data_IF_233748242047
#
_entry.id   IF_233748242047
#
_cell.length_a   1.000
_cell.length_b   1.000
_cell.length_c   1.000
_cell.angle_alpha   90.00
_cell.angle_beta   90.00
_cell.angle_gamma   90.00
#
_symmetry.space_group_name_H-M   'P 1'
#
loop_
_entity.id
_entity.type
_entity.pdbx_description
1 polymer ?
#
# COMPACT_ATOMS: atom_id res chain seq x y z
N UNK A 1 -8.97 8.53 -4.00
CA UNK A 1 -9.80 8.93 -2.70
C UNK A 1 -10.80 7.94 -2.06
N UNK A 2 -11.14 7.52 -2.84
CA UNK A 2 -12.46 7.07 -2.86
C UNK A 2 -12.96 6.23 -1.57
N UNK A 3 -11.58 5.49 -0.98
CA UNK A 3 -11.31 4.77 -0.16
C UNK A 3 -11.63 5.32 1.07
N UNK A 4 -11.39 6.08 1.40
CA UNK A 4 -11.65 7.08 2.84
C UNK A 4 -13.22 7.78 2.53
N UNK A 5 -13.53 8.08 1.60
CA UNK A 5 -15.08 8.02 1.28
C UNK A 5 -16.21 7.42 1.81
N UNK A 6 -15.66 6.14 1.42
CA UNK A 6 -16.28 4.78 1.43
C UNK A 6 -16.17 4.83 3.22
N UNK A 7 -15.14 4.71 3.90
CA UNK A 7 -15.69 4.66 5.12
C UNK A 7 -16.48 5.02 6.33
N UNK A 8 -17.05 4.55 6.58
CA UNK A 8 -18.27 5.05 7.48
C UNK A 8 -18.34 5.84 8.62
N UNK A 9 -18.64 7.02 8.28
CA UNK A 9 -18.31 8.39 9.40
C UNK A 9 -19.24 7.84 10.95
N UNK A 10 -18.40 7.90 11.94
CA UNK A 10 -18.85 8.00 13.13
C UNK A 10 -18.61 9.10 14.10
N UNK A 11 -20.27 9.75 14.06
CA UNK A 11 -20.04 11.28 14.59
C UNK A 11 -19.73 11.21 15.52
N UNK A 12 -19.38 10.07 16.48
CA UNK A 12 -19.13 10.55 17.88
C UNK A 12 -17.27 10.34 18.22
N UNK A 13 -16.29 10.29 17.29
CA UNK A 13 -15.39 10.17 17.04
C UNK A 13 -14.55 11.09 16.32
N UNK A 14 -13.16 12.05 16.37
CA UNK A 14 -12.77 12.60 15.56
C UNK A 14 -11.58 12.25 14.39
N UNK A 15 -11.96 10.68 14.82
CA UNK A 15 -10.84 9.63 14.38
C UNK A 15 -11.16 8.97 12.85
N UNK A 16 -10.27 8.91 11.60
CA UNK A 16 -11.00 8.72 10.49
C UNK A 16 -11.11 6.69 10.92
N UNK A 17 -10.07 6.07 11.75
CA UNK A 17 -10.41 4.99 12.10
C UNK A 17 -10.47 5.04 13.57
N UNK A 18 -11.69 4.95 14.47
CA UNK A 18 -11.87 4.70 15.73
C UNK A 18 -11.39 4.04 16.39
N UNK A 19 -10.94 3.41 17.81
CA UNK A 19 -10.98 2.56 18.22
C UNK A 19 -12.25 1.91 18.57
N UNK A 20 -11.71 0.08 18.48
CA UNK A 20 -13.80 0.07 18.98
C UNK A 20 -14.01 0.42 20.04
N UNK A 21 -13.39 0.26 21.26
CA UNK A 21 -13.65 0.81 22.79
C UNK A 21 -13.25 1.99 22.83
N UNK A 22 -13.42 2.70 23.57
CA UNK A 22 -13.14 3.90 24.49
C UNK A 22 -13.03 5.49 23.16
N UNK A 23 -12.50 6.49 23.69
CA UNK A 23 -12.11 7.30 22.46
C UNK A 23 -10.94 7.67 21.96
N UNK A 24 -10.50 6.30 21.40
CA UNK A 24 -9.06 7.07 20.69
C UNK A 24 -9.29 6.37 19.74
N UNK A 25 -8.17 6.11 18.52
CA UNK A 25 -7.69 5.72 17.39
C UNK A 25 -7.79 4.38 17.63
N UNK A 26 -7.54 3.61 16.55
CA UNK A 26 -7.83 2.14 16.27
C UNK A 26 -5.98 1.80 15.85
N UNK A 27 -5.46 0.80 17.19
CA UNK A 27 -4.00 0.53 17.65
C UNK A 27 -3.84 -0.67 16.81
N UNK A 28 -4.58 -1.17 15.87
CA UNK A 28 -4.70 -2.84 15.51
C UNK A 28 -4.34 -3.05 14.42
N UNK A 29 -3.63 -1.97 13.84
CA UNK A 29 -2.86 -2.19 12.52
C UNK A 29 -1.85 -3.69 12.10
N UNK A 30 -0.88 -3.82 13.24
CA UNK A 30 -0.44 -4.69 13.25
C UNK A 30 -0.73 -6.09 12.97
N UNK A 31 -1.76 -6.53 14.14
CA UNK A 31 -2.54 -7.89 14.00
C UNK A 31 -3.50 -8.05 13.18
N UNK A 32 -3.58 -6.91 12.45
CA UNK A 32 -4.60 -7.20 11.13
C UNK A 32 -3.77 -7.45 10.04
N UNK A 33 -2.64 -7.13 9.70
CA UNK A 33 -1.14 -7.01 8.60
C UNK A 33 -1.48 -8.57 9.13
N UNK A 34 -0.72 -9.42 10.30
CA UNK A 34 -0.02 -10.63 10.70
C UNK A 34 -1.38 -11.59 10.29
N UNK A 35 -2.17 -11.30 10.36
CA UNK A 35 -3.80 -12.07 9.56
C UNK A 35 -3.71 -12.16 8.19
N UNK A 36 -3.36 -11.23 7.86
CA UNK A 36 -3.23 -10.76 6.14
C UNK A 36 -2.19 -11.91 5.91
N UNK A 37 -0.76 -11.21 5.99
CA UNK A 37 -0.09 -12.46 5.76
C UNK A 37 -0.28 -13.66 6.01
N UNK A 38 -0.52 -14.39 7.37
CA UNK A 38 -0.67 -16.01 7.29
C UNK A 38 -1.73 -16.17 6.35
N UNK A 39 -3.06 -15.83 6.20
CA UNK A 39 -4.17 -16.29 5.20
C UNK A 39 -3.80 -16.11 3.85
N UNK A 40 -2.19 -15.08 3.67
CA UNK A 40 -1.98 -14.95 2.22
C UNK A 40 -0.57 -15.61 2.31
N UNK A 41 -0.22 -16.53 3.32
CA UNK A 41 1.13 -17.49 2.80
C UNK A 41 2.06 -16.57 3.03
N UNK A 42 2.25 -15.21 3.10
CA UNK A 42 3.60 -14.23 3.01
C UNK A 42 4.03 -14.11 4.08
N UNK A 43 5.71 -13.90 4.46
CA UNK A 43 6.43 -13.94 5.52
C UNK A 43 7.14 -13.00 5.55
N UNK A 44 7.93 -12.64 7.01
CA UNK A 44 8.52 -11.07 7.12
C UNK A 44 8.41 -9.85 6.10
N UNK A 45 6.96 -9.78 6.12
CA UNK A 45 5.77 -8.54 5.66
C UNK A 45 5.39 -8.06 7.18
N UNK A 46 5.81 -6.77 7.44
CA UNK A 46 5.76 -5.64 8.69
C UNK A 46 5.28 -4.27 7.65
N UNK A 47 4.83 -3.44 8.41
CA UNK A 47 4.51 -2.16 8.01
C UNK A 47 5.48 -1.41 7.58
N UNK A 48 6.75 -1.25 8.75
CA UNK A 48 8.15 -0.59 7.84
C UNK A 48 8.70 -1.52 6.41
N UNK A 49 8.29 -2.93 6.04
CA UNK A 49 8.56 -3.22 4.78
C UNK A 49 7.75 -2.86 3.62
N UNK A 50 6.31 -2.48 4.22
CA UNK A 50 5.41 -1.82 3.22
C UNK A 50 6.09 -0.48 2.76
N UNK A 51 6.04 0.14 3.72
CA UNK A 51 6.66 1.74 3.30
C UNK A 51 7.95 1.57 2.78
N UNK A 52 9.13 0.78 2.90
CA UNK A 52 10.03 0.85 2.16
C UNK A 52 9.87 0.11 0.85
N UNK A 53 8.83 -0.61 0.31
CA UNK A 53 8.50 -1.04 -0.68
C UNK A 53 7.73 0.28 -1.18
N UNK A 54 7.13 1.03 -1.02
CA UNK A 54 6.62 2.41 -1.81
C UNK A 54 7.74 2.93 -1.49
N UNK A 55 8.66 3.58 -0.97
CA UNK A 55 9.94 4.64 -1.18
C UNK A 55 10.90 3.70 -2.33
N UNK A 56 11.13 2.69 -2.60
CA UNK A 56 11.71 1.81 -3.91
C UNK A 56 10.61 2.05 -5.04
N UNK A 57 9.60 1.75 -5.14
CA UNK A 57 8.83 2.06 -6.16
C UNK A 57 9.04 3.50 -6.63
N UNK A 58 9.07 4.50 -5.57
CA UNK A 58 9.23 6.06 -5.84
C UNK A 58 10.53 6.73 -6.38
N UNK A 59 11.51 5.44 -5.85
CA UNK A 59 13.27 5.43 -6.92
C UNK A 59 12.76 5.41 -7.66
N UNK A 60 12.27 4.32 -8.12
CA UNK A 60 12.84 3.40 -9.38
C UNK A 60 11.39 4.38 -10.39
N UNK A 61 10.31 5.12 -10.34
CA UNK A 61 10.08 6.23 -10.65
C UNK A 61 10.79 7.24 -11.11
N UNK A 62 12.10 7.44 -10.40
CA UNK A 62 13.14 8.77 -10.88
C UNK A 62 12.65 9.97 -9.49
N UNK A 63 12.17 9.68 -8.39
CA UNK A 63 11.49 10.69 -7.90
C UNK A 63 13.09 11.34 -6.88
N UNK A 64 12.89 12.75 -6.72
CA UNK A 64 14.27 12.77 -5.40
C UNK A 64 13.97 12.68 -3.85
N UNK A 65 15.28 12.47 -3.49
CA UNK A 65 15.22 11.69 -2.42
C UNK A 65 14.43 12.88 -1.28
N UNK A 66 14.38 13.99 -1.40
CA UNK A 66 13.26 14.83 -0.80
C UNK A 66 12.34 14.98 -1.00
N UNK A 67 11.95 14.48 -2.24
CA UNK A 67 10.20 14.12 -2.53
C UNK A 67 9.85 12.88 -1.70
N UNK A 68 10.52 11.78 -1.96
CA UNK A 68 10.56 10.63 -1.15
C UNK A 68 10.25 10.62 0.16
N UNK A 69 10.98 11.80 0.73
CA UNK A 69 11.34 12.01 2.63
C UNK A 69 9.94 12.33 2.52
N UNK A 70 9.61 13.46 1.86
CA UNK A 70 8.28 14.36 1.67
C UNK A 70 6.81 13.21 1.74
N UNK A 71 6.98 12.34 0.71
CA UNK A 71 5.53 11.16 1.03
C UNK A 71 5.90 10.34 2.06
N UNK A 72 7.04 10.05 2.36
CA UNK A 72 7.06 9.14 4.21
C UNK A 72 6.83 10.22 5.08
N UNK A 73 7.07 11.47 5.08
CA UNK A 73 6.39 12.51 6.11
C UNK A 73 7.88 12.75 6.96
N UNK A 74 9.35 12.26 6.95
CA UNK A 74 9.96 12.58 6.87
C UNK A 74 10.92 14.25 7.33
N UNK A 75 9.67 14.59 6.89
CA UNK A 75 10.08 16.07 6.87
C UNK A 75 10.84 16.85 8.52
N UNK A 76 11.95 16.71 7.96
CA UNK A 76 12.73 17.54 9.12
C UNK A 76 12.57 19.13 9.18
N UNK A 77 12.47 19.41 10.70
CA UNK A 77 12.14 20.92 10.70
C UNK A 77 12.97 21.83 10.09
N UNK A 78 13.15 21.80 9.11
CA UNK A 78 13.85 23.02 8.52
C UNK A 78 13.66 22.95 7.17
N UNK A 79 13.32 22.59 6.35
CA UNK A 79 12.86 22.44 5.16
C UNK A 79 11.75 22.22 4.32
N UNK A 80 10.62 22.63 5.25
CA UNK A 80 9.17 22.27 4.47
C UNK A 80 8.65 23.36 4.75
N UNK A 81 9.17 24.51 5.25
CA UNK A 81 8.32 26.04 5.63
C UNK A 81 8.22 26.93 4.60
N UNK A 82 9.53 26.58 3.38
CA UNK A 82 9.73 27.09 1.87
C UNK A 82 8.92 26.70 0.48
N UNK A 83 8.37 25.96 0.54
CA UNK A 83 8.07 25.23 -0.53
C UNK A 83 6.25 25.55 -0.71
N UNK A 84 5.68 26.67 -0.98
CA UNK A 84 3.99 26.18 -0.96
C UNK A 84 4.04 25.25 -2.43
N UNK A 85 4.81 24.93 -3.35
CA UNK A 85 4.49 24.21 -4.56
C UNK A 85 4.61 22.48 -4.31
N UNK A 86 5.38 22.34 -2.73
CA UNK A 86 5.71 21.22 -2.62
C UNK A 86 4.39 19.95 -2.06
N UNK A 87 3.35 20.84 -1.92
CA UNK A 87 2.40 19.83 -1.95
C UNK A 87 2.10 19.32 -3.20
N UNK A 88 1.72 20.39 -3.65
CA UNK A 88 0.97 19.99 -5.34
C UNK A 88 1.75 19.04 -6.25
N UNK A 89 3.37 18.91 -6.02
CA UNK A 89 3.94 17.72 -6.34
C UNK A 89 3.85 16.49 -5.35
N UNK A 90 3.91 16.47 -4.17
CA UNK A 90 3.93 15.36 -3.44
C UNK A 90 2.67 14.69 -3.92
N UNK A 91 1.62 15.61 -4.29
CA UNK A 91 0.29 14.83 -4.68
C UNK A 91 0.55 13.94 -6.10
N UNK A 92 1.04 14.38 -7.02
CA UNK A 92 1.18 14.12 -8.19
C UNK A 92 2.17 12.90 -7.82
N UNK A 93 3.22 12.63 -7.08
CA UNK A 93 4.33 12.05 -7.08
C UNK A 93 3.43 10.74 -6.49
N UNK A 94 2.55 10.80 -5.14
CA UNK A 94 1.61 9.80 -4.55
C UNK A 94 0.91 9.25 -5.13
N UNK A 95 0.60 9.81 -6.41
CA UNK A 95 -0.61 9.04 -7.66
C UNK A 95 -0.13 8.52 -7.96
N UNK A 96 1.25 8.38 -9.03
CA UNK A 96 1.88 8.34 -9.88
C UNK A 96 2.62 6.81 -8.76
N UNK A 97 3.15 6.93 -7.09
CA UNK A 97 3.62 5.78 -6.90
C UNK A 97 2.69 4.39 -6.63
N UNK A 98 1.54 5.52 -6.35
CA UNK A 98 -0.27 4.11 -6.13
C UNK A 98 -0.06 3.63 -7.42
N UNK A 99 -0.35 4.49 -8.69
CA UNK A 99 -0.74 3.60 -9.94
C UNK A 99 0.06 2.32 -10.17
N UNK A 100 1.98 2.51 -9.89
CA UNK A 100 2.68 1.83 -9.94
C UNK A 100 2.50 0.70 -9.23
N UNK A 101 2.40 1.04 -8.18
CA UNK A 101 1.88 -0.19 -7.35
C UNK A 101 0.92 -0.90 -7.74
N UNK A 102 -0.20 -0.25 -8.10
CA UNK A 102 -1.58 -1.10 -8.58
C UNK A 102 -1.41 -1.67 -10.20
N UNK A 103 -0.52 -1.58 -11.02
CA UNK A 103 -0.13 -1.93 -11.91
C UNK A 103 0.73 -3.32 -11.99
N UNK A 104 1.85 -3.28 -11.09
CA UNK A 104 2.48 -4.39 -10.74
C UNK A 104 1.60 -5.42 -9.41
N UNK A 105 1.00 -5.45 -9.10
CA UNK A 105 0.16 -6.40 -8.17
C UNK A 105 -1.17 -6.97 -9.13
N UNK A 106 -1.59 -5.98 -9.93
CA UNK A 106 -2.29 -6.67 -11.48
C UNK A 106 -1.82 -7.48 -12.22
N UNK A 107 -0.71 -7.23 -12.70
CA UNK A 107 0.34 -7.94 -13.77
C UNK A 107 0.63 -9.05 -12.98
N UNK A 108 1.05 -9.05 -11.67
CA UNK A 108 0.99 -10.30 -10.81
C UNK A 108 -0.17 -11.71 -10.60
N UNK A 109 -1.24 -10.69 -10.37
CA UNK A 109 -2.28 -11.12 -10.58
C UNK A 109 -2.33 -12.40 -11.58
N UNK A 110 -2.58 -11.65 -12.91
CA UNK A 110 -2.60 -12.28 -14.41
C UNK A 110 -1.50 -13.18 -14.45
N UNK A 111 -0.56 -13.08 -14.06
CA UNK A 111 1.27 -14.16 -14.18
C UNK A 111 0.34 -15.59 -13.50
N UNK A 112 -0.06 -15.23 -11.89
CA UNK A 112 -0.26 -16.11 -11.30
C UNK A 112 -1.68 -16.69 -12.04
N UNK A 113 -2.59 -16.52 -12.16
CA UNK A 113 -3.96 -16.97 -13.04
C UNK A 113 -3.52 -17.73 -14.32
N UNK A 114 -2.57 -17.43 -15.36
CA UNK A 114 -2.12 -18.13 -16.03
C UNK A 114 -1.21 -18.99 -15.67
N UNK A 115 -0.19 -19.07 -14.64
CA UNK A 115 -0.07 -20.35 -14.52
C UNK A 115 -0.54 -21.80 -13.80
N UNK A 116 -1.73 -20.91 -13.20
CA UNK A 116 -2.34 -21.90 -12.53
C UNK A 116 -3.59 -22.37 -14.00
N UNK A 117 -3.89 -22.23 -14.55
CA UNK A 117 -4.99 -22.44 -15.55
C UNK A 117 -3.43 -23.23 -16.44
N UNK A 118 -2.65 -23.51 -16.69
CA UNK A 118 -1.39 -23.96 -17.46
C UNK A 118 -1.11 -25.06 -16.70
N UNK A 119 -1.08 -25.32 -15.73
CA UNK A 119 -0.85 -26.59 -14.38
C UNK A 119 -2.37 -27.37 -14.40
N UNK A 120 -3.25 -26.84 -14.35
CA UNK A 120 -4.69 -27.46 -14.31
C UNK A 120 -4.88 -28.21 -15.57
N UNK A 121 -4.34 -27.57 -16.81
CA UNK A 121 -4.68 -28.39 -18.07
C UNK A 121 -3.90 -29.45 -18.29
N UNK A 122 -2.78 -29.21 -17.56
CA UNK A 122 -1.47 -30.07 -17.80
C UNK A 122 -1.74 -31.57 -16.98
N UNK A 123 -2.36 -31.38 -15.55
CA UNK A 123 -2.79 -32.42 -15.15
C UNK A 123 -4.07 -33.11 -15.59
N UNK A 124 -5.23 -32.78 -16.40
CA UNK A 124 -6.12 -32.92 -17.26
C UNK A 124 -5.85 -33.68 -18.46
N UNK A 125 -4.72 -33.17 -19.34
CA UNK A 125 -4.02 -34.15 -19.97
C UNK A 125 -3.71 -35.71 -19.66
N UNK A 126 -2.68 -35.23 -18.38
CA UNK A 126 -2.38 -36.64 -17.87
C UNK A 126 -2.95 -37.85 -17.47
N UNK A 127 -4.17 -37.39 -17.58
CA UNK A 127 -5.64 -38.10 -16.73
C UNK A 127 -6.00 -39.21 -17.69
N UNK A 128 -6.11 -38.16 -19.15
CA UNK A 128 -6.41 -38.70 -19.81
C UNK A 128 -5.68 -39.78 -21.15
N UNK A 129 -4.79 -39.91 -20.72
CA UNK A 129 -3.52 -40.80 -21.51
C UNK A 129 -3.17 -42.36 -20.85
#
# INVERSE_FOLDING_TARGET
MDCIEAIPVRDDSPFVFPADWGNGHFVGVVRVLDRICAKAKLKDVTPHVLRHTFASVAGDLGFSELTIAGLLGHAGRGVTQSYVHLDAALVVAADRVSAEIADLLDASRTASQQSRKRSARSAASAVAA
#
